data_IF_914373508204
#
_entry.id   IF_914373508204
#
_cell.length_a   1.000
_cell.length_b   1.000
_cell.length_c   1.000
_cell.angle_alpha   90.00
_cell.angle_beta   90.00
_cell.angle_gamma   90.00
#
_symmetry.space_group_name_H-M   'P 1'
#
loop_
_entity.id
_entity.type
_entity.pdbx_description
1 polymer ?
#
# COMPACT_ATOMS: atom_id res chain seq x y z
N UNK A 1 -88.83 -40.12 10.93
CA UNK A 1 -87.86 -40.74 10.40
C UNK A 1 -86.65 -40.90 11.79
N UNK A 2 -86.31 -41.76 12.24
CA UNK A 2 -85.49 -42.24 13.36
C UNK A 2 -83.87 -41.65 12.56
N UNK A 3 -83.29 -40.34 13.03
CA UNK A 3 -81.94 -40.24 12.21
C UNK A 3 -81.10 -40.43 13.30
N UNK A 4 -80.30 -41.55 13.09
CA UNK A 4 -78.97 -42.32 13.76
C UNK A 4 -78.33 -41.17 13.67
N UNK A 5 -77.85 -40.07 14.70
CA UNK A 5 -77.32 -39.07 15.09
C UNK A 5 -75.47 -39.66 15.88
N UNK A 6 -75.53 -40.72 16.17
CA UNK A 6 -74.29 -41.48 16.39
C UNK A 6 -73.02 -40.78 15.69
N UNK A 7 -72.16 -40.61 15.82
CA UNK A 7 -71.30 -40.39 14.73
C UNK A 7 -70.03 -41.80 14.25
N UNK A 8 -69.99 -42.23 16.02
CA UNK A 8 -69.30 -43.62 15.99
C UNK A 8 -69.73 -44.44 14.90
N UNK A 9 -71.33 -44.60 14.42
CA UNK A 9 -72.05 -45.26 13.74
C UNK A 9 -71.33 -45.43 11.96
N UNK A 10 -70.77 -44.23 11.77
CA UNK A 10 -70.41 -43.97 10.65
C UNK A 10 -68.69 -43.83 10.34
N UNK A 11 -68.61 -44.40 8.94
CA UNK A 11 -67.08 -44.39 8.31
C UNK A 11 -66.54 -42.92 7.66
N UNK A 12 -65.74 -42.91 8.03
CA UNK A 12 -64.58 -41.84 7.22
C UNK A 12 -65.33 -41.81 6.12
N UNK A 13 -65.32 -42.99 5.02
CA UNK A 13 -65.50 -42.45 3.94
C UNK A 13 -67.62 -41.78 3.46
N UNK A 14 -68.19 -42.63 4.32
CA UNK A 14 -69.85 -42.30 4.34
C UNK A 14 -69.99 -40.67 4.48
N UNK A 15 -69.05 -39.96 5.46
CA UNK A 15 -69.06 -38.62 5.94
C UNK A 15 -68.19 -37.65 5.03
N UNK A 16 -67.49 -38.47 4.46
CA UNK A 16 -66.79 -37.56 2.72
C UNK A 16 -68.01 -37.59 1.89
N UNK A 17 -68.51 -38.54 1.53
CA UNK A 17 -69.83 -38.93 0.29
C UNK A 17 -71.27 -37.83 1.09
N UNK A 18 -71.36 -37.92 2.24
CA UNK A 18 -72.44 -36.78 2.87
C UNK A 18 -72.59 -35.33 2.65
N UNK A 19 -70.78 -35.33 3.25
CA UNK A 19 -70.80 -33.54 2.63
C UNK A 19 -70.34 -33.26 1.64
N UNK A 20 -70.36 -34.45 0.59
CA UNK A 20 -69.96 -34.19 -0.97
C UNK A 20 -68.41 -33.87 -1.12
N UNK A 21 -67.51 -34.18 -0.57
CA UNK A 21 -66.02 -33.94 -0.64
C UNK A 21 -65.17 -34.46 -1.52
N UNK A 22 -64.61 -33.70 -2.61
CA UNK A 22 -63.65 -34.23 -3.44
C UNK A 22 -62.89 -35.24 -2.63
N UNK A 23 -61.84 -36.51 -4.02
CA UNK A 23 -61.03 -37.31 -3.05
C UNK A 23 -60.06 -36.62 -2.54
N UNK A 24 -59.21 -35.64 -2.67
CA UNK A 24 -58.48 -34.83 -1.89
C UNK A 24 -59.03 -33.69 -1.45
N UNK A 25 -58.71 -33.19 -0.72
CA UNK A 25 -59.37 -31.63 -0.05
C UNK A 25 -58.64 -31.22 1.23
N UNK A 26 -58.94 -30.00 1.58
CA UNK A 26 -58.50 -29.21 2.12
C UNK A 26 -59.40 -29.25 4.01
N UNK A 27 -58.54 -28.40 5.01
CA UNK A 27 -59.28 -28.07 6.54
C UNK A 27 -60.62 -26.79 5.42
N UNK A 28 -60.36 -26.06 4.68
CA UNK A 28 -61.13 -24.91 4.25
C UNK A 28 -62.41 -25.91 3.39
N UNK A 29 -61.93 -27.34 2.79
CA UNK A 29 -62.83 -27.27 2.01
C UNK A 29 -64.30 -28.04 3.12
N UNK A 30 -63.40 -28.43 3.81
CA UNK A 30 -64.06 -29.11 4.98
C UNK A 30 -65.44 -28.60 5.55
N UNK A 31 -64.69 -27.60 5.76
CA UNK A 31 -65.32 -26.16 6.78
C UNK A 31 -66.78 -25.31 5.82
N UNK A 32 -65.89 -25.09 4.66
CA UNK A 32 -66.98 -24.56 3.83
C UNK A 32 -68.38 -25.42 3.62
N UNK A 33 -68.25 -26.92 3.40
CA UNK A 33 -69.22 -27.80 2.86
C UNK A 33 -70.34 -28.28 3.85
N UNK A 34 -69.80 -27.92 5.67
CA UNK A 34 -70.33 -28.12 6.28
C UNK A 34 -70.98 -27.06 6.96
N UNK A 35 -70.80 -25.78 6.66
CA UNK A 35 -71.37 -24.51 6.93
C UNK A 35 -72.44 -24.66 5.57
N UNK A 36 -72.53 -24.99 4.29
CA UNK A 36 -73.22 -24.66 3.25
C UNK A 36 -74.22 -25.68 3.75
N UNK A 37 -74.00 -27.32 4.55
CA UNK A 37 -75.42 -27.92 4.95
C UNK A 37 -75.71 -27.40 5.68
N UNK A 38 -75.10 -27.04 6.95
CA UNK A 38 -75.99 -26.36 8.37
C UNK A 38 -76.61 -25.30 7.76
N UNK A 39 -76.22 -24.11 6.97
CA UNK A 39 -76.95 -23.10 6.77
C UNK A 39 -78.35 -23.83 6.16
N UNK A 40 -78.26 -25.06 5.36
CA UNK A 40 -79.61 -25.76 4.65
C UNK A 40 -80.70 -26.15 5.36
N UNK A 41 -79.99 -26.84 6.50
CA UNK A 41 -80.81 -27.63 7.27
C UNK A 41 -81.58 -26.69 8.29
N UNK A 42 -80.65 -25.64 8.93
CA UNK A 42 -80.96 -24.30 9.43
C UNK A 42 -82.52 -23.96 8.88
N UNK A 43 -82.32 -23.36 7.86
CA UNK A 43 -83.55 -22.75 7.04
C UNK A 43 -84.30 -23.98 6.37
N UNK A 44 -84.72 -25.07 6.65
CA UNK A 44 -85.70 -26.07 5.97
C UNK A 44 -86.88 -25.86 7.82
N UNK A 45 -88.09 -25.47 7.20
CA UNK A 45 -88.99 -25.62 8.00
C UNK A 45 -89.80 -27.31 8.21
N UNK A 46 -89.52 -27.91 7.32
CA UNK A 46 -89.95 -29.30 7.89
C UNK A 46 -88.96 -30.32 8.73
N UNK A 47 -88.40 -29.61 10.00
CA UNK A 47 -87.77 -30.16 10.77
C UNK A 47 -87.54 -29.41 12.06
N UNK A 48 -88.23 -30.19 13.02
CA UNK A 48 -88.56 -29.37 14.38
C UNK A 48 -87.23 -28.66 14.98
N UNK A 49 -87.55 -27.72 15.52
CA UNK A 49 -86.32 -27.01 16.14
C UNK A 49 -85.73 -27.77 16.99
N UNK A 50 -85.90 -28.98 17.97
CA UNK A 50 -85.43 -29.57 18.98
C UNK A 50 -84.14 -30.55 17.98
N UNK A 51 -84.41 -31.09 17.00
CA UNK A 51 -84.02 -31.86 16.06
C UNK A 51 -82.53 -31.40 15.79
N UNK A 52 -82.51 -29.74 15.00
CA UNK A 52 -81.96 -29.27 14.51
C UNK A 52 -80.52 -28.76 15.34
N UNK A 53 -80.46 -28.55 16.47
CA UNK A 53 -79.39 -28.61 17.37
C UNK A 53 -78.33 -29.87 17.34
N UNK A 54 -78.94 -31.02 17.86
CA UNK A 54 -78.61 -32.12 17.66
C UNK A 54 -77.83 -32.89 16.03
N UNK A 55 -78.76 -32.11 14.83
CA UNK A 55 -78.14 -32.42 13.92
C UNK A 55 -76.69 -31.20 13.18
N UNK A 56 -76.84 -30.10 14.23
CA UNK A 56 -75.50 -29.36 14.30
C UNK A 56 -74.90 -30.17 14.83
N UNK A 57 -74.54 -30.59 16.44
CA UNK A 57 -73.87 -30.63 16.86
C UNK A 57 -73.02 -32.50 16.28
N UNK A 58 -73.52 -33.09 15.15
CA UNK A 58 -73.38 -34.38 14.29
C UNK A 58 -72.61 -33.58 13.61
N UNK A 59 -72.85 -32.46 12.92
CA UNK A 59 -72.21 -31.88 11.79
C UNK A 59 -71.05 -31.03 12.12
N UNK A 60 -70.67 -31.08 13.51
CA UNK A 60 -69.16 -30.25 13.95
C UNK A 60 -68.76 -31.62 14.65
N UNK A 61 -69.20 -32.73 15.54
CA UNK A 61 -67.88 -33.78 15.45
C UNK A 61 -67.57 -34.33 14.00
N UNK A 62 -68.39 -34.63 12.99
CA UNK A 62 -68.16 -35.14 11.49
C UNK A 62 -67.02 -34.04 10.91
N UNK A 63 -67.42 -32.87 11.17
CA UNK A 63 -65.95 -31.70 10.95
C UNK A 63 -64.74 -32.06 11.29
N UNK A 64 -65.41 -32.15 12.62
CA UNK A 64 -63.50 -32.51 13.49
C UNK A 64 -62.88 -34.11 13.05
N UNK A 65 -63.68 -35.07 12.86
CA UNK A 65 -63.34 -35.97 12.51
C UNK A 65 -62.19 -36.25 11.28
N UNK A 66 -63.28 -35.45 10.06
CA UNK A 66 -62.64 -35.46 8.74
C UNK A 66 -61.23 -34.64 9.09
N UNK A 67 -61.01 -33.70 9.73
CA UNK A 67 -60.07 -32.86 10.15
C UNK A 67 -58.86 -33.71 10.11
N UNK A 68 -58.87 -34.38 11.33
CA UNK A 68 -58.15 -35.38 12.22
C UNK A 68 -57.66 -36.40 11.63
N UNK A 69 -58.81 -37.12 10.50
CA UNK A 69 -58.01 -38.71 9.77
C UNK A 69 -57.55 -37.97 8.52
N UNK A 70 -56.85 -36.94 7.94
CA UNK A 70 -56.28 -36.66 6.80
C UNK A 70 -55.32 -37.59 6.77
N UNK A 71 -55.41 -38.00 5.44
CA UNK A 71 -54.09 -39.01 4.76
C UNK A 71 -53.25 -37.71 4.57
N UNK A 72 -52.20 -38.07 5.15
CA UNK A 72 -50.61 -37.10 5.00
C UNK A 72 -50.37 -38.26 3.77
N UNK A 73 -50.44 -37.54 3.02
CA UNK A 73 -49.05 -38.19 1.71
C UNK A 73 -47.72 -37.73 1.71
N UNK A 74 -47.00 -38.69 1.65
CA UNK A 74 -45.65 -38.28 2.22
C UNK A 74 -44.89 -37.25 1.27
N UNK A 75 -44.24 -36.22 2.05
CA UNK A 75 -43.28 -35.78 1.34
C UNK A 75 -42.20 -36.05 0.89
N UNK A 76 -42.11 -35.81 -0.44
CA UNK A 76 -40.64 -36.34 -0.66
C UNK A 76 -39.58 -35.42 -0.88
N UNK A 77 -39.31 -35.22 0.65
CA UNK A 77 -37.62 -34.55 0.69
C UNK A 77 -36.94 -34.67 -0.39
N UNK A 78 -36.48 -33.91 -1.44
CA UNK A 78 -35.90 -33.95 -2.67
C UNK A 78 -34.34 -33.96 -1.70
N UNK A 79 -33.45 -34.72 -1.05
CA UNK A 79 -32.64 -34.79 -0.39
C UNK A 79 -31.38 -33.80 -1.47
N UNK A 80 -30.79 -32.65 -1.00
CA UNK A 80 -30.00 -31.73 -1.91
C UNK A 80 -28.77 -32.36 -1.32
N UNK A 81 -28.47 -33.03 -2.82
CA UNK A 81 -27.01 -33.62 -2.77
C UNK A 81 -26.53 -32.52 -2.10
N UNK A 82 -25.32 -32.29 -1.19
CA UNK A 82 -24.07 -31.16 -0.96
C UNK A 82 -23.69 -31.14 -2.11
N UNK A 83 -23.37 -30.13 -2.42
CA UNK A 83 -21.89 -29.66 -3.82
C UNK A 83 -21.28 -29.82 -2.78
N UNK A 84 -20.64 -30.53 -2.87
CA UNK A 84 -18.78 -30.28 -2.80
C UNK A 84 -18.19 -29.51 -3.61
N UNK A 85 -18.30 -28.45 -3.57
CA UNK A 85 -17.82 -27.46 -4.98
C UNK A 85 -15.75 -27.49 -4.46
N UNK A 86 -15.28 -28.53 -5.24
CA UNK A 86 -13.80 -28.07 -5.19
C UNK A 86 -12.82 -26.79 -5.69
N UNK A 87 -13.54 -25.83 -6.77
CA UNK A 87 -13.07 -24.26 -6.98
C UNK A 87 -14.65 -23.59 -6.56
N UNK A 88 -13.86 -22.27 -6.37
CA UNK A 88 -14.32 -21.32 -6.17
C UNK A 88 -15.29 -20.66 -7.68
N UNK A 89 -16.55 -21.07 -7.87
CA UNK A 89 -16.90 -20.07 -9.12
C UNK A 89 -17.71 -18.82 -8.72
N UNK A 90 -17.76 -17.66 -9.26
CA UNK A 90 -18.24 -16.68 -8.69
C UNK A 90 -20.00 -16.40 -8.95
N UNK A 91 -20.73 -17.24 -9.70
CA UNK A 91 -21.91 -16.63 -10.48
C UNK A 91 -22.87 -18.49 -11.08
N UNK A 92 -23.92 -18.78 -9.78
CA UNK A 92 -24.85 -19.93 -10.33
C UNK A 92 -25.45 -19.16 -11.64
N UNK A 93 -25.79 -19.65 -12.36
CA UNK A 93 -26.99 -19.19 -13.64
C UNK A 93 -28.36 -19.90 -13.53
N UNK A 94 -29.01 -18.98 -13.50
CA UNK A 94 -30.47 -19.67 -13.06
C UNK A 94 -31.29 -19.64 -14.37
N UNK A 95 -32.27 -20.38 -14.59
CA UNK A 95 -33.25 -20.83 -16.20
C UNK A 95 -33.88 -19.30 -16.28
N UNK A 96 -33.74 -18.08 -15.95
CA UNK A 96 -34.32 -17.22 -16.16
C UNK A 96 -33.90 -15.75 -16.52
N UNK A 97 -32.74 -15.56 -16.65
CA UNK A 97 -32.22 -14.68 -17.36
C UNK A 97 -30.41 -14.91 -18.20
N UNK A 98 -30.49 -14.50 -20.00
CA UNK A 98 -29.23 -15.08 -20.39
C UNK A 98 -28.24 -13.92 -19.57
N UNK A 99 -27.40 -14.21 -18.83
CA UNK A 99 -26.27 -13.29 -18.56
C UNK A 99 -26.31 -12.12 -18.71
N UNK A 100 -26.92 -11.18 -17.39
CA UNK A 100 -27.17 -10.09 -17.16
C UNK A 100 -25.38 -9.62 -16.76
N UNK A 101 -24.90 -8.75 -17.69
CA UNK A 101 -23.41 -7.98 -17.66
C UNK A 101 -24.22 -6.75 -17.20
N UNK A 102 -23.99 -6.80 -15.79
CA UNK A 102 -24.52 -5.71 -15.03
C UNK A 102 -23.09 -4.39 -15.34
N UNK A 103 -21.98 -5.05 -15.33
CA UNK A 103 -21.03 -3.78 -15.23
C UNK A 103 -20.35 -4.18 -16.38
N UNK A 104 -19.59 -2.96 -16.88
CA UNK A 104 -18.67 -2.82 -17.92
C UNK A 104 -17.46 -2.37 -17.52
N UNK A 105 -16.49 -3.02 -17.52
CA UNK A 105 -15.01 -2.82 -17.51
C UNK A 105 -14.40 -2.05 -18.52
N UNK A 106 -13.64 -0.90 -18.28
CA UNK A 106 -12.99 0.16 -19.01
C UNK A 106 -11.23 0.70 -18.11
N UNK A 107 -10.30 0.73 -19.17
CA UNK A 107 -8.90 0.62 -18.99
C UNK A 107 -8.60 2.12 -19.52
N UNK A 108 -7.82 3.02 -17.91
CA UNK A 108 -7.49 4.14 -18.65
C UNK A 108 -6.39 3.91 -18.33
N UNK A 109 -5.77 4.65 -19.61
CA UNK A 109 -4.07 4.45 -19.39
C UNK A 109 -3.61 6.30 -19.07
N UNK A 110 -3.09 6.16 -18.42
CA UNK A 110 -2.42 7.74 -17.99
C UNK A 110 -1.21 7.91 -18.09
N UNK A 111 -0.15 8.85 -18.87
CA UNK A 111 0.91 9.04 -18.82
C UNK A 111 1.02 10.80 -18.43
N UNK A 112 1.93 11.01 -17.90
CA UNK A 112 2.66 11.71 -17.02
C UNK A 112 2.85 13.27 -18.05
N UNK A 113 3.52 12.35 -19.32
CA UNK A 113 4.10 12.87 -20.30
C UNK A 113 3.12 14.08 -20.83
N UNK A 114 1.85 13.93 -21.07
CA UNK A 114 0.68 14.90 -21.39
C UNK A 114 -0.20 15.64 -20.54
N UNK A 115 0.31 15.85 -19.08
CA UNK A 115 0.11 16.70 -17.93
C UNK A 115 -0.53 18.22 -18.48
N UNK A 116 -1.40 18.49 -17.85
CA UNK A 116 -1.54 19.87 -18.08
C UNK A 116 -0.35 20.75 -17.21
N UNK A 117 0.25 21.67 -17.92
CA UNK A 117 1.13 22.63 -17.71
C UNK A 117 2.23 21.87 -17.46
N UNK A 118 2.85 21.74 -18.35
CA UNK A 118 3.68 20.03 -18.38
C UNK A 118 5.22 21.00 -17.79
N UNK A 119 5.25 22.03 -18.24
CA UNK A 119 6.70 23.10 -17.69
C UNK A 119 6.83 23.54 -15.99
N UNK A 120 5.46 23.36 -15.40
CA UNK A 120 5.36 24.28 -14.18
C UNK A 120 4.83 23.11 -13.42
N UNK A 121 4.80 21.75 -13.47
CA UNK A 121 3.63 20.88 -13.19
C UNK A 121 4.80 19.87 -12.69
N UNK A 122 5.24 19.46 -11.31
CA UNK A 122 5.95 18.21 -11.34
C UNK A 122 5.19 17.42 -11.64
N UNK A 123 5.85 15.93 -12.12
CA UNK A 123 5.51 14.88 -12.92
C UNK A 123 5.03 13.96 -11.91
N UNK A 124 5.44 13.74 -10.93
CA UNK A 124 5.00 13.07 -9.22
C UNK A 124 3.82 13.79 -8.42
N UNK A 125 3.52 15.24 -9.27
CA UNK A 125 2.01 15.78 -8.12
C UNK A 125 1.44 16.47 -9.09
N UNK A 126 0.74 15.92 -9.75
CA UNK A 126 -0.49 16.44 -10.68
C UNK A 126 -1.45 16.49 -10.78
N UNK A 127 -2.62 17.31 -11.18
CA UNK A 127 -3.89 16.63 -11.87
C UNK A 127 -3.90 16.73 -13.07
N UNK A 128 -4.58 15.40 -13.10
CA UNK A 128 -5.01 14.82 -14.49
C UNK A 128 -7.10 14.95 -14.53
N UNK A 129 -6.99 15.77 -15.52
CA UNK A 129 -8.70 16.17 -15.97
C UNK A 129 -8.94 15.15 -16.57
N UNK A 130 -10.36 14.54 -17.27
CA UNK A 130 -10.41 13.32 -17.53
C UNK A 130 -11.03 14.22 -19.37
N UNK A 131 -11.03 13.45 -20.01
CA UNK A 131 -11.69 14.27 -21.10
C UNK A 131 -13.23 14.27 -21.41
N UNK A 132 -13.70 13.57 -20.77
CA UNK A 132 -14.95 13.15 -20.63
C UNK A 132 -15.47 12.40 -19.35
N UNK A 133 -16.14 12.79 -18.56
CA UNK A 133 -16.66 12.27 -17.13
C UNK A 133 -16.97 10.59 -17.83
N UNK A 134 -16.39 9.97 -16.39
CA UNK A 134 -16.87 8.18 -16.41
C UNK A 134 -18.32 8.24 -15.00
N UNK A 135 -19.27 7.99 -15.58
CA UNK A 135 -20.19 7.78 -14.33
C UNK A 135 -20.54 6.55 -13.70
N UNK A 136 -21.37 6.36 -12.87
CA UNK A 136 -21.62 4.90 -12.42
C UNK A 136 -20.61 3.99 -12.10
N UNK A 137 -19.29 4.75 -11.68
CA UNK A 137 -18.35 3.85 -11.29
C UNK A 137 -18.58 3.25 -9.87
N UNK A 138 -17.90 2.12 -9.82
CA UNK A 138 -18.40 1.01 -8.25
C UNK A 138 -16.85 0.50 -8.13
N UNK A 139 -15.44 0.68 -8.65
CA UNK A 139 -14.18 0.35 -8.41
C UNK A 139 -13.18 0.95 -9.43
N UNK A 140 -12.05 1.40 -8.58
CA UNK A 140 -11.21 2.00 -9.30
C UNK A 140 -9.44 0.81 -9.00
N UNK A 141 -9.12 0.30 -9.93
CA UNK A 141 -7.91 -0.68 -9.97
C UNK A 141 -6.50 0.31 -10.25
N UNK A 142 -5.71 0.01 -9.96
CA UNK A 142 -3.97 -0.08 -10.62
C UNK A 142 -3.78 -1.16 -11.09
N UNK A 143 -3.71 -1.48 -12.67
CA UNK A 143 -3.39 -2.59 -12.78
C UNK A 143 -1.86 -2.89 -13.48
N UNK A 144 -1.30 -1.42 -14.17
CA UNK A 144 -0.28 -1.51 -14.76
C UNK A 144 0.16 0.05 -14.56
N UNK A 145 1.58 0.01 -13.99
CA UNK A 145 2.84 1.39 -13.51
C UNK A 145 3.97 0.72 -14.15
N UNK A 146 4.14 1.32 -14.93
CA UNK A 146 5.48 1.69 -15.42
C UNK A 146 6.21 3.04 -15.17
N UNK A 147 7.50 2.78 -14.98
CA UNK A 147 8.01 4.43 -13.87
C UNK A 147 9.65 4.07 -13.82
N UNK A 148 10.01 4.84 -14.55
CA UNK A 148 11.68 5.32 -14.77
C UNK A 148 12.25 5.36 -12.93
N UNK A 149 13.07 4.60 -12.49
CA UNK A 149 14.01 4.49 -10.71
C UNK A 149 14.91 5.59 -11.12
N UNK A 150 14.27 6.93 -11.04
CA UNK A 150 15.67 8.28 -11.20
C UNK A 150 15.34 9.03 -10.43
N UNK A 151 14.81 8.43 -9.05
CA UNK A 151 14.92 8.92 -7.62
C UNK A 151 15.59 9.92 -7.22
N UNK A 152 16.43 10.71 -6.61
CA UNK A 152 17.37 11.37 -6.32
C UNK A 152 17.77 10.98 -4.84
N UNK A 153 18.83 10.14 -5.13
CA UNK A 153 19.36 9.97 -3.36
C UNK A 153 19.97 11.22 -2.61
N UNK A 154 20.54 11.82 -3.13
CA UNK A 154 21.01 13.23 -2.59
C UNK A 154 19.92 14.26 -3.55
N UNK A 155 19.55 15.35 -3.09
CA UNK A 155 18.60 16.91 -3.46
C UNK A 155 18.79 17.66 -2.48
N UNK A 156 19.19 19.37 -3.52
CA UNK A 156 19.12 20.09 -2.71
C UNK A 156 17.63 20.89 -2.41
N UNK A 157 17.07 20.18 -2.79
CA UNK A 157 15.04 20.32 -2.94
C UNK A 157 14.88 19.96 -1.47
N UNK A 158 15.40 18.56 -1.26
CA UNK A 158 14.98 17.77 0.30
C UNK A 158 15.46 18.65 1.20
N UNK A 159 17.18 19.31 0.78
CA UNK A 159 18.02 19.45 1.83
C UNK A 159 19.07 17.84 2.47
N UNK A 160 18.70 16.87 1.39
CA UNK A 160 19.25 16.22 1.93
C UNK A 160 20.83 16.05 1.28
N UNK A 161 21.48 16.54 0.98
CA UNK A 161 22.65 17.00 0.16
C UNK A 161 23.76 16.91 0.70
N UNK A 162 23.54 17.92 1.78
CA UNK A 162 24.60 19.18 2.69
C UNK A 162 24.84 18.23 3.37
N UNK A 163 26.10 18.36 3.84
CA UNK A 163 26.79 18.26 5.23
C UNK A 163 28.19 19.09 5.60
N UNK A 164 28.23 19.74 7.32
CA UNK A 164 29.54 20.64 7.41
C UNK A 164 31.04 19.81 7.87
N UNK A 165 32.28 19.89 7.51
CA UNK A 165 33.56 19.58 7.34
C UNK A 165 34.28 20.16 8.75
N UNK A 166 34.66 20.31 9.62
CA UNK A 166 35.37 20.95 10.24
C UNK A 166 36.88 20.96 10.73
N UNK A 167 37.90 21.45 10.23
CA UNK A 167 39.55 21.13 10.00
C UNK A 167 40.05 21.36 10.58
N UNK A 168 41.18 21.03 11.97
CA UNK A 168 41.13 21.32 13.33
C UNK A 168 42.54 21.41 13.08
N UNK A 169 43.65 22.40 13.28
CA UNK A 169 45.37 22.62 13.33
C UNK A 169 45.79 22.18 11.77
N UNK A 170 45.40 23.16 10.87
CA UNK A 170 45.59 23.00 9.43
C UNK A 170 46.87 23.34 8.68
N UNK A 171 48.05 23.04 8.59
CA UNK A 171 49.15 23.72 8.36
C UNK A 171 48.92 23.74 6.86
N UNK A 172 48.73 25.07 6.83
CA UNK A 172 48.54 25.51 4.74
C UNK A 172 49.78 26.00 4.21
N UNK A 173 50.81 25.54 4.69
CA UNK A 173 51.95 26.07 4.28
C UNK A 173 52.76 27.63 4.48
N UNK A 174 51.61 28.11 5.04
CA UNK A 174 52.09 29.27 6.10
C UNK A 174 52.96 29.52 7.06
N UNK A 175 54.48 30.30 6.92
CA UNK A 175 55.42 30.38 8.29
C UNK A 175 55.31 31.45 8.75
N UNK A 176 55.70 31.52 10.19
CA UNK A 176 55.78 32.74 10.31
C UNK A 176 57.31 33.74 10.61
N UNK A 177 57.50 34.54 10.91
CA UNK A 177 59.17 35.05 10.56
C UNK A 177 60.44 34.16 11.47
N UNK A 178 60.13 33.47 11.97
CA UNK A 178 61.12 31.94 12.61
C UNK A 178 60.82 31.11 12.20
N UNK A 179 60.15 30.89 10.67
CA UNK A 179 60.03 29.65 9.93
C UNK A 179 59.53 28.36 10.66
N UNK A 180 58.46 28.65 11.48
CA UNK A 180 57.58 27.67 12.15
C UNK A 180 55.97 27.93 11.50
N UNK A 181 55.72 26.32 11.22
CA UNK A 181 54.16 26.26 10.69
C UNK A 181 53.30 27.66 11.36
N UNK A 182 52.23 27.95 10.57
CA UNK A 182 51.25 28.33 11.00
C UNK A 182 50.19 27.43 10.75
N UNK A 183 49.17 26.68 12.49
CA UNK A 183 48.15 26.37 11.99
C UNK A 183 46.96 27.31 11.95
N UNK A 184 45.63 26.52 11.19
CA UNK A 184 44.77 27.62 11.32
C UNK A 184 43.38 26.52 11.36
N UNK A 185 42.23 26.94 11.54
CA UNK A 185 41.07 26.21 11.86
C UNK A 185 40.20 26.83 10.54
N UNK A 186 39.21 25.49 9.81
CA UNK A 186 38.98 25.69 8.23
C UNK A 186 37.25 25.06 8.74
N UNK A 187 36.25 25.49 8.69
CA UNK A 187 35.15 24.84 8.42
C UNK A 187 34.40 25.00 6.46
N UNK A 188 34.03 23.90 6.19
CA UNK A 188 33.48 23.88 5.40
C UNK A 188 32.45 23.17 5.05
N UNK A 189 31.13 23.65 3.98
CA UNK A 189 29.75 23.29 3.77
C UNK A 189 30.16 22.48 3.04
N UNK A 190 30.54 21.08 2.60
CA UNK A 190 30.07 20.50 1.60
C UNK A 190 28.58 19.90 0.71
N UNK A 191 28.55 20.52 -0.25
CA UNK A 191 27.03 20.39 -0.95
C UNK A 191 27.57 19.27 -2.45
N UNK A 192 26.82 18.23 -2.07
CA UNK A 192 26.56 17.37 -3.09
C UNK A 192 25.83 17.01 -4.19
N UNK A 193 26.07 17.33 -5.33
CA UNK A 193 25.53 17.60 -6.36
C UNK A 193 23.91 16.87 -6.47
N UNK A 194 22.71 17.38 -6.92
CA UNK A 194 21.49 16.43 -6.82
C UNK A 194 22.07 15.16 -7.93
N UNK A 195 21.46 14.15 -7.08
CA UNK A 195 21.33 12.71 -8.10
C UNK A 195 21.45 11.29 -7.29
N UNK A 196 21.94 10.02 -8.10
CA UNK A 196 22.09 8.69 -7.65
C UNK A 196 23.27 8.59 -7.91
N UNK A 197 24.05 8.18 -6.73
CA UNK A 197 25.24 7.65 -6.72
C UNK A 197 25.85 6.22 -6.45
N UNK A 198 26.28 5.41 -7.74
CA UNK A 198 26.43 4.39 -7.09
C UNK A 198 27.78 4.45 -6.35
N UNK A 199 28.39 3.31 -5.41
CA UNK A 199 29.16 3.24 -4.56
C UNK A 199 30.95 4.41 -5.13
N UNK A 200 31.13 3.30 -6.15
CA UNK A 200 32.43 4.04 -6.87
C UNK A 200 32.45 4.87 -7.27
N UNK A 201 31.66 5.74 -8.00
CA UNK A 201 31.02 6.52 -8.04
C UNK A 201 31.21 8.16 -7.79
N UNK A 202 30.49 7.77 -6.35
CA UNK A 202 30.07 8.44 -5.17
C UNK A 202 31.90 8.78 -4.74
N UNK A 203 32.11 7.72 -4.43
CA UNK A 203 33.85 7.90 -4.05
C UNK A 203 34.40 9.00 -4.64
N UNK A 204 34.31 8.15 -5.93
CA UNK A 204 35.28 9.12 -7.02
C UNK A 204 34.33 10.75 -6.82
N UNK A 205 33.43 11.09 -6.86
CA UNK A 205 32.85 12.40 -6.94
C UNK A 205 33.14 13.42 -5.58
N UNK A 206 33.16 12.11 -4.88
CA UNK A 206 33.62 13.25 -3.17
C UNK A 206 34.80 13.45 -2.98
N UNK A 207 35.65 12.45 -3.71
CA UNK A 207 37.07 13.10 -3.28
C UNK A 207 37.33 14.24 -4.05
N UNK A 208 37.11 14.21 -5.45
CA UNK A 208 36.94 15.11 -6.59
C UNK A 208 36.51 16.51 -5.66
N UNK A 209 35.15 16.52 -5.56
CA UNK A 209 34.65 17.78 -4.44
C UNK A 209 36.10 18.46 -3.56
N UNK A 210 36.02 17.27 -2.89
CA UNK A 210 37.35 17.66 -1.67
C UNK A 210 38.70 18.31 -2.00
N UNK A 211 39.27 18.01 -3.18
CA UNK A 211 40.38 18.43 -4.20
C UNK A 211 40.08 19.56 -5.03
N UNK A 212 38.77 19.91 -5.08
CA UNK A 212 38.79 21.33 -5.63
C UNK A 212 37.86 22.03 -4.72
N UNK A 213 37.48 21.93 -3.70
CA UNK A 213 36.67 22.85 -2.91
C UNK A 213 38.02 23.75 -1.78
N UNK A 214 38.77 22.84 -1.67
CA UNK A 214 40.07 23.34 -0.41
C UNK A 214 41.54 22.62 -0.94
N UNK A 215 42.48 23.30 -1.56
CA UNK A 215 43.92 23.19 -1.68
C UNK A 215 44.50 22.10 -0.78
N UNK A 216 44.41 22.57 0.51
CA UNK A 216 45.42 22.06 1.57
C UNK A 216 44.56 21.23 2.51
N UNK A 217 43.47 21.62 3.16
CA UNK A 217 43.35 21.13 5.02
C UNK A 217 42.18 19.63 4.09
N UNK A 218 41.02 19.62 3.06
CA UNK A 218 40.32 18.35 2.77
C UNK A 218 41.31 17.83 2.07
N UNK A 219 42.21 18.27 1.51
CA UNK A 219 43.26 17.06 0.39
C UNK A 219 44.19 16.68 2.31
N UNK A 220 44.08 16.23 2.83
CA UNK A 220 44.16 15.43 4.31
C UNK A 220 43.78 14.29 4.43
N UNK A 221 42.31 14.49 3.43
CA UNK A 221 41.28 13.54 4.11
C UNK A 221 40.98 12.48 2.88
N UNK A 222 40.51 11.34 2.88
CA UNK A 222 40.01 10.57 1.99
C UNK A 222 39.15 9.82 2.27
N UNK A 223 38.34 9.84 1.04
CA UNK A 223 36.89 8.86 1.41
C UNK A 223 37.07 7.80 0.42
N UNK A 224 36.20 6.87 1.37
CA UNK A 224 36.43 4.83 0.43
C UNK A 224 34.78 4.73 0.88
N UNK A 225 34.44 3.66 -0.20
CA UNK A 225 33.42 2.75 0.47
C UNK A 225 33.76 1.43 0.30
N UNK A 226 33.95 0.59 1.28
CA UNK A 226 34.55 -0.72 1.41
C UNK A 226 34.07 -1.48 0.63
N UNK A 227 34.05 -2.99 0.34
CA UNK A 227 33.65 -3.97 -0.14
C UNK A 227 32.17 -4.39 0.45
N UNK A 228 32.41 -4.21 1.95
CA UNK A 228 30.84 -4.10 2.31
C UNK A 228 30.02 -3.49 2.84
N UNK A 229 30.33 -2.11 1.92
CA UNK A 229 29.45 -1.14 1.48
C UNK A 229 29.60 0.31 2.21
N UNK A 230 30.40 -0.02 3.78
CA UNK A 230 30.23 0.95 4.33
C UNK A 230 31.47 2.43 3.99
N UNK A 231 30.71 3.50 4.32
CA UNK A 231 31.80 4.96 3.52
C UNK A 231 32.74 4.99 4.81
N UNK A 232 33.63 5.37 4.35
CA UNK A 232 35.18 5.71 5.29
C UNK A 232 35.48 6.88 5.10
N UNK A 233 35.51 7.65 6.09
CA UNK A 233 36.48 9.18 5.79
C UNK A 233 37.65 8.96 6.50
N UNK A 234 39.10 8.95 6.10
CA UNK A 234 40.16 8.79 6.70
C UNK A 234 41.12 9.52 6.24
N UNK A 235 41.87 10.25 7.36
CA UNK A 235 43.69 10.68 6.96
C UNK A 235 44.07 9.92 5.85
N UNK A 236 44.77 10.87 4.81
CA UNK A 236 45.75 10.03 3.92
C UNK A 236 47.35 9.70 4.63
N UNK A 237 47.57 8.43 4.75
CA UNK A 237 48.52 7.41 4.66
C UNK A 237 49.63 7.43 3.52
N UNK A 238 50.81 8.14 4.53
CA UNK A 238 51.89 8.49 3.27
C UNK A 238 52.52 6.99 2.48
N UNK A 239 51.98 5.70 3.00
CA UNK A 239 52.78 4.61 2.48
C UNK A 239 52.16 4.03 1.82
N UNK A 240 50.59 4.77 1.46
CA UNK A 240 49.80 3.84 0.79
C UNK A 240 49.10 4.84 -0.30
N UNK A 241 48.86 6.07 0.06
CA UNK A 241 48.13 6.90 -0.78
C UNK A 241 49.30 7.88 -1.29
N UNK A 242 49.92 7.11 -2.18
CA UNK A 242 51.14 7.62 -3.08
C UNK A 242 50.91 8.77 -4.23
N UNK A 243 49.55 9.24 -4.49
CA UNK A 243 49.39 10.07 -5.15
C UNK A 243 48.22 11.25 -4.86
N UNK A 244 48.98 12.18 -4.93
CA UNK A 244 48.23 13.56 -5.12
C UNK A 244 47.52 13.93 -3.44
N UNK A 245 48.47 13.32 -2.37
CA UNK A 245 47.49 13.50 -0.83
C UNK A 245 48.60 14.26 -0.55
N UNK A 246 47.84 15.09 0.37
CA UNK A 246 49.27 15.64 1.25
C UNK A 246 49.11 14.56 3.00
N UNK A 247 49.83 14.48 4.02
CA UNK A 247 50.32 13.76 4.93
C UNK A 247 50.31 14.63 5.89
N UNK A 248 49.25 14.68 6.81
CA UNK A 248 49.55 15.67 7.92
C UNK A 248 50.51 14.90 9.18
N UNK A 249 50.35 13.70 9.41
CA UNK A 249 51.30 13.18 10.54
C UNK A 249 52.48 12.42 9.34
N UNK A 250 52.60 12.51 8.88
CA UNK A 250 54.28 12.15 8.29
C UNK A 250 55.20 13.67 8.02
N UNK A 251 55.92 13.62 9.21
CA UNK A 251 57.14 14.46 9.27
C UNK A 251 58.21 14.73 8.45
N UNK A 252 57.94 14.32 7.24
CA UNK A 252 58.87 14.81 6.06
C UNK A 252 58.01 15.35 5.03
N UNK A 253 56.58 15.69 5.01
CA UNK A 253 55.67 16.42 4.76
C UNK A 253 55.89 17.90 4.62
N UNK A 254 55.84 18.64 3.59
CA UNK A 254 55.67 19.86 3.95
C UNK A 254 54.42 20.48 4.71
N UNK A 255 53.56 19.62 4.62
CA UNK A 255 52.01 20.28 5.33
C UNK A 255 51.67 19.39 6.40
N UNK A 256 52.83 18.97 6.81
CA UNK A 256 52.78 17.96 8.51
C UNK A 256 52.39 19.34 9.73
N UNK A 257 51.05 18.21 10.27
CA UNK A 257 50.39 18.53 11.26
C UNK A 257 50.33 17.78 12.30
N UNK A 258 51.02 17.34 13.48
CA UNK A 258 50.85 16.21 14.56
C UNK A 258 49.53 16.37 14.84
N UNK A 259 49.45 17.70 15.54
CA UNK A 259 47.46 17.60 16.11
C UNK A 259 46.73 17.68 15.15
N UNK A 260 46.83 17.51 13.78
CA UNK A 260 45.53 17.94 13.14
C UNK A 260 44.35 17.01 13.55
N UNK A 261 43.07 17.27 13.31
CA UNK A 261 42.10 16.58 13.66
C UNK A 261 40.66 17.06 12.71
N UNK A 262 39.88 16.59 12.62
CA UNK A 262 38.81 16.87 11.63
C UNK A 262 37.15 16.63 12.22
N UNK A 263 36.03 17.11 12.16
CA UNK A 263 34.98 17.09 12.67
C UNK A 263 33.73 16.93 11.57
N UNK A 264 33.04 16.12 11.54
CA UNK A 264 32.09 16.10 10.61
C UNK A 264 30.57 16.25 11.49
N UNK A 265 29.69 17.35 10.75
CA UNK A 265 28.36 17.45 11.09
C UNK A 265 27.36 17.02 10.43
N UNK A 266 26.90 16.61 10.58
CA UNK A 266 25.63 15.73 9.69
C UNK A 266 24.12 16.35 10.18
N UNK A 267 23.87 16.76 11.03
CA UNK A 267 22.60 17.66 11.66
C UNK A 267 22.68 19.14 11.10
N UNK A 268 21.04 18.72 10.26
CA UNK A 268 20.48 19.90 9.86
C UNK A 268 19.40 20.17 10.53
N UNK A 269 19.30 21.92 10.29
CA UNK A 269 18.15 22.60 11.40
C UNK A 269 16.85 22.22 11.69
N UNK A 270 15.84 21.60 12.26
CA UNK A 270 14.64 21.32 11.59
C UNK A 270 14.46 19.96 10.89
N UNK A 271 15.34 19.23 11.10
CA UNK A 271 15.56 18.19 10.04
C UNK A 271 16.12 16.90 10.80
N UNK A 272 15.04 15.84 10.84
CA UNK A 272 15.51 14.28 11.11
C UNK A 272 16.51 13.81 10.61
N UNK A 273 17.39 13.04 11.51
CA UNK A 273 18.48 12.87 10.72
C UNK A 273 18.50 11.35 9.92
N UNK A 274 17.63 10.78 10.17
CA UNK A 274 17.43 9.68 8.80
C UNK A 274 17.12 10.36 7.80
N UNK A 275 16.80 11.71 7.53
CA UNK A 275 16.83 12.51 6.19
C UNK A 275 17.62 13.14 5.43
N UNK A 276 19.46 12.94 6.28
CA UNK A 276 20.41 13.77 5.97
C UNK A 276 21.52 13.02 5.26
N UNK A 277 22.19 13.42 4.23
CA UNK A 277 23.02 12.59 3.36
C UNK A 277 23.89 12.15 4.43
N UNK A 278 24.44 12.10 5.63
CA UNK A 278 25.42 11.43 6.65
C UNK A 278 24.65 10.11 6.65
N UNK A 279 23.36 10.11 7.46
CA UNK A 279 22.38 8.65 7.24
C UNK A 279 22.44 7.94 5.91
N UNK A 280 22.82 8.57 4.39
CA UNK A 280 22.54 8.05 3.18
C UNK A 280 24.19 7.36 3.14
N UNK A 281 25.38 7.91 3.49
CA UNK A 281 26.74 7.38 4.03
C UNK A 281 27.09 6.43 4.55
N UNK A 282 25.64 6.42 5.49
CA UNK A 282 25.56 5.47 6.88
C UNK A 282 25.99 5.40 8.19
N UNK A 283 26.06 6.79 8.11
CA UNK A 283 26.34 7.60 9.76
C UNK A 283 25.70 7.57 10.10
N UNK A 284 25.31 7.56 11.41
CA UNK A 284 24.25 7.36 12.69
C UNK A 284 24.44 8.38 14.10
N UNK A 285 24.94 9.07 13.99
CA UNK A 285 25.27 10.20 15.11
C UNK A 285 25.38 11.67 14.08
N UNK A 286 24.80 12.68 14.52
CA UNK A 286 24.98 14.26 14.47
C UNK A 286 25.91 14.18 14.09
N UNK A 287 27.31 14.07 15.25
CA UNK A 287 28.26 15.14 14.48
C UNK A 287 29.92 13.73 15.43
N UNK A 288 30.70 13.83 14.56
CA UNK A 288 31.93 12.63 14.39
C UNK A 288 32.93 13.29 14.92
N UNK A 289 34.19 13.59 15.91
CA UNK A 289 35.37 13.47 16.39
C UNK A 289 36.30 12.87 16.06
N UNK A 290 37.33 12.96 14.90
CA UNK A 290 38.23 12.46 14.84
C UNK A 290 39.88 12.91 14.58
N UNK A 291 40.42 12.36 15.50
CA UNK A 291 41.87 12.46 15.84
C UNK A 291 42.75 11.57 15.17
N UNK A 292 44.41 11.60 15.84
CA UNK A 292 45.03 10.64 15.46
C UNK A 292 44.86 9.57 16.16
N UNK A 293 44.35 9.37 17.26
CA UNK A 293 44.19 8.30 18.24
C UNK A 293 42.97 7.31 17.89
N UNK A 294 42.23 7.89 16.57
CA UNK A 294 41.40 7.10 16.09
C UNK A 294 42.32 5.93 15.16
N UNK A 295 42.97 4.97 15.30
CA UNK A 295 43.43 4.00 14.78
C UNK A 295 42.64 2.91 14.04
N UNK A 296 43.15 2.25 12.80
CA UNK A 296 42.18 1.41 12.35
C UNK A 296 43.44 0.30 11.91
N UNK A 297 43.65 -0.69 12.06
CA UNK A 297 44.23 -1.67 11.58
C UNK A 297 43.96 -3.12 10.86
N UNK A 298 44.52 -2.52 9.36
CA UNK A 298 43.55 -3.40 8.35
C UNK A 298 44.57 -4.65 7.72
N UNK A 299 43.73 -5.32 8.09
CA UNK A 299 44.51 -7.29 8.15
C UNK A 299 44.13 -7.60 6.91
N UNK A 300 43.50 -7.11 5.99
CA UNK A 300 42.88 -8.07 5.10
C UNK A 300 43.02 -7.38 3.62
N UNK A 301 43.35 -6.20 3.56
CA UNK A 301 43.67 -5.51 2.16
C UNK A 301 45.00 -5.78 1.74
N UNK A 302 46.39 -5.82 2.36
CA UNK A 302 47.64 -6.01 2.12
C UNK A 302 48.27 -6.38 3.03
N UNK A 303 49.32 -6.90 2.60
CA UNK A 303 50.64 -7.77 3.39
C UNK A 303 51.50 -6.76 3.22
N UNK A 304 52.38 -6.62 4.52
CA UNK A 304 51.94 -6.11 5.56
C UNK A 304 51.09 -5.92 6.22
N UNK A 305 50.25 -5.90 7.20
CA UNK A 305 49.36 -4.91 7.92
C UNK A 305 49.46 -3.60 7.86
N UNK A 306 47.99 -3.31 7.00
CA UNK A 306 48.54 -1.80 7.51
C UNK A 306 48.09 -0.90 8.35
N UNK A 307 48.36 -0.16 8.92
CA UNK A 307 47.50 0.91 9.67
C UNK A 307 47.46 2.44 9.72
N UNK A 308 45.74 2.59 9.64
CA UNK A 308 46.04 4.18 9.24
C UNK A 308 45.36 4.77 10.82
N UNK A 309 45.78 6.15 10.67
CA UNK A 309 45.85 7.19 11.91
C UNK A 309 44.66 7.70 11.54
N UNK A 310 43.59 9.01 12.65
CA UNK A 310 42.09 9.06 12.09
C UNK A 310 41.30 9.06 10.92
N UNK A 311 41.06 7.61 11.38
CA UNK A 311 39.90 6.45 10.74
C UNK A 311 38.66 6.94 11.39
N UNK A 312 37.39 7.07 10.20
CA UNK A 312 35.76 6.91 10.62
C UNK A 312 35.64 5.98 9.72
N UNK A 313 34.61 5.24 10.18
CA UNK A 313 33.74 4.20 9.37
C UNK A 313 32.37 4.17 9.70
N UNK A 314 31.66 4.18 8.96
CA UNK A 314 29.91 4.18 9.01
C UNK A 314 29.13 3.51 9.42
N UNK A 315 28.59 3.02 10.78
CA UNK A 315 28.21 2.30 10.94
C UNK A 315 26.70 1.22 10.51
N UNK A 316 26.42 1.93 9.32
CA UNK A 316 25.62 1.38 8.15
C UNK A 316 26.20 1.96 6.67
N UNK A 317 25.65 0.31 6.11
CA UNK A 317 26.46 0.97 4.36
C UNK A 317 25.63 1.96 3.99
N UNK A 318 26.13 2.46 3.05
CA UNK A 318 26.05 3.24 1.94
C UNK A 318 24.60 2.88 1.27
N UNK A 319 23.99 3.92 1.24
CA UNK A 319 22.73 3.85 0.36
C UNK A 319 21.63 3.16 1.32
N UNK A 320 21.76 3.23 2.53
CA UNK A 320 20.78 2.74 3.36
C UNK A 320 19.42 3.44 3.39
N UNK A 321 19.16 4.20 3.20
CA UNK A 321 17.96 5.28 2.82
C UNK A 321 17.45 5.22 1.50
N UNK A 322 18.00 4.26 0.37
CA UNK A 322 16.99 4.09 -0.91
C UNK A 322 16.09 3.77 -0.91
N UNK A 323 14.68 4.27 -1.51
CA UNK A 323 13.21 3.88 -0.97
C UNK A 323 13.68 2.20 -2.15
N UNK A 324 12.85 1.71 -1.35
CA UNK A 324 12.68 0.35 -1.44
C UNK A 324 10.89 0.01 -1.84
N UNK A 325 10.26 1.08 -1.92
CA UNK A 325 8.88 0.88 -2.20
C UNK A 325 8.79 2.67 -2.54
N UNK A 326 7.08 2.92 -3.67
CA UNK A 326 6.88 4.41 -3.31
C UNK A 326 5.23 4.19 -3.46
N UNK A 327 4.60 5.04 -3.01
CA UNK A 327 3.07 5.11 -2.58
C UNK A 327 3.09 6.09 -3.98
N UNK A 328 1.53 4.94 -4.59
CA UNK A 328 0.86 5.87 -5.25
C UNK A 328 0.00 6.54 -4.67
N UNK A 329 -0.60 7.56 -4.54
CA UNK A 329 -1.79 8.28 -3.93
C UNK A 329 -2.30 9.00 -5.41
N UNK A 330 -3.75 8.31 -5.39
CA UNK A 330 -4.89 9.10 -6.64
C UNK A 330 -6.02 9.09 -5.76
N UNK A 331 -6.63 10.61 -5.58
CA UNK A 331 -7.33 11.19 -5.70
C UNK A 331 -8.15 11.54 -6.19
N UNK A 332 -9.42 10.85 -6.42
CA UNK A 332 -10.68 11.30 -7.24
C UNK A 332 -11.40 12.08 -6.56
N UNK A 333 -11.41 13.05 -5.33
CA UNK A 333 -12.22 13.90 -5.16
C UNK A 333 -13.35 13.62 -4.50
N UNK A 334 -13.80 12.27 -4.56
CA UNK A 334 -15.10 11.42 -3.38
C UNK A 334 -14.81 10.64 -2.37
N UNK A 335 -15.60 10.92 -1.33
CA UNK A 335 -15.37 10.29 -0.43
C UNK A 335 -16.04 8.69 0.23
N UNK A 336 -16.64 8.47 -0.99
CA UNK A 336 -17.50 7.31 -0.66
C UNK A 336 -17.12 6.08 -0.68
N UNK A 337 -16.40 5.88 -0.54
CA UNK A 337 -14.98 4.51 -0.88
C UNK A 337 -14.53 3.76 0.69
N UNK A 338 -14.77 2.77 1.10
CA UNK A 338 -13.55 2.08 1.87
C UNK A 338 -12.48 2.53 2.00
N UNK A 339 -12.14 2.86 3.52
CA UNK A 339 -10.93 3.37 3.71
C UNK A 339 -9.75 2.87 3.44
N UNK A 340 -8.91 3.55 2.64
CA UNK A 340 -7.72 3.33 2.13
C UNK A 340 -7.01 1.82 2.25
N UNK A 341 -6.84 0.87 1.23
CA UNK A 341 -6.60 -0.71 1.16
C UNK A 341 -4.81 -0.79 1.44
N UNK A 342 -4.26 0.51 1.34
CA UNK A 342 -3.01 0.58 2.12
C UNK A 342 -2.76 1.85 2.81
N UNK A 343 -2.62 1.08 4.33
CA UNK A 343 -2.42 2.07 5.44
C UNK A 343 -0.98 1.87 6.20
N UNK A 344 -0.37 2.84 5.61
CA UNK A 344 0.77 3.80 6.46
C UNK A 344 1.10 4.55 6.96
N UNK A 345 1.82 4.27 7.89
CA UNK A 345 1.72 5.17 9.37
C UNK A 345 4.02 5.83 9.29
N UNK A 346 4.13 6.68 10.20
CA UNK A 346 4.90 7.41 10.29
C UNK A 346 4.74 7.17 12.18
N UNK A 347 5.98 7.78 12.36
CA UNK A 347 6.28 7.48 14.15
C UNK A 347 4.36 8.80 14.59
N UNK A 348 4.54 9.81 13.53
CA UNK A 348 3.50 11.14 14.08
C UNK A 348 2.25 11.09 13.72
N UNK A 349 1.80 10.20 12.49
CA UNK A 349 0.86 10.39 11.63
C UNK A 349 0.17 9.06 10.30
N UNK A 350 -0.27 8.89 10.07
CA UNK A 350 -0.80 8.36 8.18
C UNK A 350 -0.20 8.74 7.40
N UNK A 351 0.05 8.41 6.39
CA UNK A 351 1.35 8.47 5.26
C UNK A 351 -0.01 8.08 3.85
N UNK A 352 0.23 9.83 3.28
CA UNK A 352 -0.66 10.12 2.34
C UNK A 352 -2.59 10.16 2.80
N UNK A 353 -3.15 10.29 2.00
CA UNK A 353 -4.90 10.53 2.37
C UNK A 353 -5.44 9.12 1.22
N UNK A 354 -5.28 9.31 0.33
CA UNK A 354 -6.11 8.49 -0.73
C UNK A 354 -4.62 7.50 -1.51
N UNK A 355 -4.14 6.36 -0.62
CA UNK A 355 -2.54 5.66 -1.14
C UNK A 355 -4.12 4.93 -1.79
N UNK A 356 -3.51 4.28 -3.11
CA UNK A 356 -4.05 3.52 -3.91
C UNK A 356 -3.06 2.22 -3.85
N UNK A 357 -1.97 2.32 -3.65
CA UNK A 357 -1.01 1.44 -4.62
C UNK A 357 0.45 1.85 -3.51
N UNK A 358 0.85 0.62 -3.24
CA UNK A 358 2.55 0.47 -2.70
C UNK A 358 3.19 -0.56 -4.17
N UNK A 359 4.16 0.20 -4.57
CA UNK A 359 5.41 -0.04 -5.68
C UNK A 359 6.38 -0.50 -4.93
N UNK A 360 6.90 -1.67 -5.31
CA UNK A 360 7.99 -2.25 -4.51
C UNK A 360 9.02 -1.92 -5.87
N UNK A 361 10.06 -1.41 -5.67
CA UNK A 361 11.26 -0.75 -6.84
C UNK A 361 11.85 -1.92 -6.68
N UNK A 362 12.08 -3.08 -7.87
CA UNK A 362 12.47 -4.27 -7.67
C UNK A 362 13.80 -4.17 -8.65
N UNK A 363 14.22 -2.93 -9.31
CA UNK A 363 15.51 -2.91 -10.37
C UNK A 363 16.87 -1.52 -9.69
N UNK A 364 17.78 -1.64 -10.20
CA UNK A 364 18.53 -0.47 -9.33
C UNK A 364 18.33 0.43 -10.20
N UNK A 365 18.98 1.55 -9.43
CA UNK A 365 18.95 3.07 -9.69
C UNK A 365 18.87 3.39 -12.13
N UNK A 366 18.38 3.58 -12.12
CA UNK A 366 18.52 4.26 -13.64
C UNK A 366 17.87 3.45 -14.40
N UNK A 367 17.01 2.65 -14.12
CA UNK A 367 15.84 1.70 -15.25
C UNK A 367 14.84 1.98 -14.32
N UNK A 368 13.72 1.37 -15.58
CA UNK A 368 12.52 1.36 -15.56
C UNK A 368 11.97 0.55 -14.69
N UNK A 369 11.18 0.42 -14.09
CA UNK A 369 10.51 -0.27 -13.26
C UNK A 369 9.11 -0.48 -14.12
N UNK A 370 8.84 -1.73 -13.95
CA UNK A 370 7.08 -2.62 -14.35
C UNK A 370 6.62 -3.44 -13.28
N UNK A 371 5.55 -2.66 -13.15
CA UNK A 371 4.50 -3.84 -12.20
C UNK A 371 3.17 -3.70 -12.77
N UNK A 372 3.04 -4.95 -13.09
CA UNK A 372 1.68 -5.65 -13.69
C UNK A 372 0.99 -6.12 -12.69
N UNK A 373 0.55 -5.96 -11.00
CA UNK A 373 -0.31 -6.62 -10.29
C UNK A 373 0.21 -7.77 -9.92
N UNK A 374 1.18 -8.38 -9.99
CA UNK A 374 1.35 -9.63 -10.09
C UNK A 374 1.84 -10.10 -8.09
N UNK A 375 1.89 -9.45 -7.77
CA UNK A 375 2.62 -9.29 -6.49
C UNK A 375 1.39 -9.95 -5.48
N UNK A 376 0.05 -9.96 -5.95
CA UNK A 376 -0.97 -10.28 -5.43
C UNK A 376 -1.70 -8.98 -3.87
N UNK A 377 -1.08 -7.63 -3.97
CA UNK A 377 -1.40 -6.63 -3.41
C UNK A 377 -2.86 -6.24 -4.12
N UNK A 378 -4.02 -5.66 -3.01
CA UNK A 378 -4.99 -5.19 -3.88
C UNK A 378 -5.23 -4.05 -4.15
N UNK A 379 -4.75 -3.59 -5.02
CA UNK A 379 -3.99 -2.29 -5.38
C UNK A 379 -5.68 -1.19 -6.33
N UNK A 380 -7.15 -1.97 -5.64
CA UNK A 380 -8.23 -1.44 -5.53
C UNK A 380 -9.16 -0.39 -4.88
N UNK A 381 -9.64 0.67 -4.97
CA UNK A 381 -10.58 1.37 -4.29
C UNK A 381 -12.43 1.19 -4.99
N UNK A 382 -12.95 0.28 -3.68
CA UNK A 382 -14.26 -0.06 -3.98
C UNK A 382 -14.87 0.84 -3.07
N UNK A 383 -16.33 2.02 -4.07
CA UNK A 383 -17.14 2.78 -3.45
C UNK A 383 -18.33 1.69 -2.64
N UNK A 384 -18.91 2.80 -1.81
CA UNK A 384 -20.07 2.11 -1.11
C UNK A 384 -21.26 2.69 -2.30
N UNK A 385 -21.25 3.35 -3.29
CA UNK A 385 -22.54 3.32 -4.74
C UNK A 385 -21.85 3.93 -5.71
N UNK A 386 -22.15 3.84 -6.50
CA UNK A 386 -21.78 4.51 -7.71
C UNK A 386 -21.26 6.18 -7.51
N UNK A 387 -20.44 6.29 -8.27
CA UNK A 387 -19.85 7.53 -8.35
C UNK A 387 -19.47 8.41 -9.27
N UNK A 388 -19.23 9.29 -9.83
CA UNK A 388 -18.64 10.37 -11.35
C UNK A 388 -17.11 11.06 -10.69
N UNK A 389 -16.47 9.94 -12.10
CA UNK A 389 -15.06 10.56 -11.63
C UNK A 389 -14.94 11.80 -13.28
N UNK A 390 -14.17 12.86 -12.68
CA UNK A 390 -13.93 13.82 -13.33
C UNK A 390 -12.67 14.53 -13.62
N UNK A 391 -11.75 14.19 -12.52
CA UNK A 391 -10.37 14.66 -12.42
C UNK A 391 -9.71 13.70 -11.40
N UNK A 392 -8.23 13.82 -11.46
CA UNK A 392 -7.44 12.89 -10.19
C UNK A 392 -6.62 13.72 -9.83
N UNK A 393 -5.78 13.59 -8.49
CA UNK A 393 -4.81 14.48 -8.30
C UNK A 393 -3.91 12.83 -8.20
N UNK A 394 -2.83 13.28 -8.48
CA UNK A 394 -1.24 12.21 -8.88
C UNK A 394 -0.05 12.47 -8.51
N UNK A 395 -0.10 11.45 -7.22
CA UNK A 395 1.00 12.25 -6.51
C UNK A 395 1.96 10.84 -5.90
N UNK A 396 3.17 10.73 -6.42
CA UNK A 396 4.50 9.46 -6.05
C UNK A 396 5.06 9.90 -4.46
N UNK A 397 4.65 8.97 -3.30
CA UNK A 397 5.15 9.70 -2.30
C UNK A 397 6.54 8.38 -1.77
N UNK A 398 7.30 9.11 -1.78
CA UNK A 398 8.29 7.87 -0.87
C UNK A 398 7.95 7.51 0.74
N UNK A 399 8.24 6.74 1.47
CA UNK A 399 8.14 5.73 2.61
C UNK A 399 7.41 6.94 3.90
N UNK A 400 7.96 7.98 3.81
CA UNK A 400 8.16 9.60 4.71
C UNK A 400 6.70 9.70 4.70
N UNK A 401 6.00 9.67 3.19
CA UNK A 401 4.81 10.70 2.92
C UNK A 401 5.05 12.02 1.97
N UNK A 402 6.64 12.26 1.83
CA UNK A 402 7.23 13.30 0.50
C UNK A 402 6.65 12.66 -0.81
N UNK A 403 6.53 13.92 -1.60
CA UNK A 403 6.08 13.57 -3.22
C UNK A 403 8.21 13.36 -3.57
N UNK A 404 8.41 12.51 -4.16
CA UNK A 404 9.57 12.39 -4.49
C UNK A 404 9.83 12.81 -6.11
N UNK A 405 10.82 13.25 -6.16
CA UNK A 405 11.70 13.53 -7.33
C UNK A 405 12.54 13.10 -8.12
N UNK A 406 11.69 12.47 -9.23
CA UNK A 406 12.49 11.73 -10.66
C UNK A 406 13.31 11.98 -11.78
N UNK A 407 13.94 13.56 -11.46
CA UNK A 407 14.91 14.18 -12.11
C UNK A 407 14.28 14.67 -13.78
N UNK A 408 12.70 15.22 -13.42
CA UNK A 408 11.65 15.33 -14.35
C UNK A 408 11.24 14.43 -15.40
N UNK A 409 11.84 13.23 -15.07
CA UNK A 409 11.06 11.86 -16.05
C UNK A 409 9.70 11.50 -15.66
N UNK A 410 9.34 11.49 -17.05
CA UNK A 410 7.29 10.60 -16.83
C UNK A 410 7.24 9.43 -16.80
N UNK A 411 6.37 9.09 -16.34
CA UNK A 411 5.80 7.71 -15.85
C UNK A 411 4.68 7.26 -16.37
N UNK A 412 4.24 6.22 -16.75
CA UNK A 412 2.63 5.89 -17.23
C UNK A 412 2.28 4.85 -16.37
N UNK A 413 0.84 4.84 -16.42
CA UNK A 413 0.22 3.64 -15.51
C UNK A 413 -1.19 3.49 -16.19
N UNK A 414 -2.09 2.29 -15.43
CA UNK A 414 -3.04 2.25 -16.29
C UNK A 414 -4.48 1.88 -15.18
N UNK A 415 -5.31 2.24 -15.34
CA UNK A 415 -6.51 2.32 -14.31
C UNK A 415 -7.94 1.87 -14.90
N UNK A 416 -7.97 0.33 -14.02
CA UNK A 416 -8.77 0.06 -14.81
C UNK A 416 -10.33 0.26 -13.64
N UNK A 417 -11.58 0.80 -14.29
CA UNK A 417 -12.41 0.97 -13.93
C UNK A 417 -13.82 0.53 -14.22
N UNK A 418 -14.28 -0.09 -13.53
CA UNK A 418 -15.75 -0.97 -12.92
C UNK A 418 -16.94 -0.03 -13.28
N UNK A 419 -18.17 -0.16 -14.23
CA UNK A 419 -18.97 0.71 -13.95
C UNK A 419 -20.15 -0.23 -14.23
N UNK A 420 -21.72 0.30 -13.78
CA UNK A 420 -22.65 -0.38 -13.37
C UNK A 420 -23.26 0.31 -15.00
N UNK A 421 -23.92 -0.82 -15.94
CA UNK A 421 -24.55 -0.36 -17.00
C UNK A 421 -26.14 -0.48 -16.53
#
# INVERSE_FOLDING_TARGET
>A
MNLDLDINNYKITDLEKFLRLPPSYTDSIVIEKEQRKRSQILKSDEIPQENKDEIVAFLNKAKNLLIKNKKEEPIIKREVIPIVHTKQEEFIPSNLNPIEKKTITKSLCIDSLFRENYDKTKSTDYIYKLPVYISNVVSLQLTSFEFPNMINSFSTENGSNEFEIGLYNVNNGDYDVNENPIFSDISHTIVIPDGNYMSDTFQTMLNNLFQNLDSIGLNFLKVEINQQTNTIIRINNSTIDTTAGFFPYDPNDSFYSPEFYFKLNFAIKNKPLYKTAGWMMGFRNETYTITKNNIYNDLISLVPTTIYEGYLISESSYGSTIDNYIFVEIDDYNNNYSTNNVISTNTNSYIGKNVLARIVITSGSYTTITDNASDGIFKKREYFGPIKLEKFRIRLLNRFGDVIQIKNNDFSFVLEIKQIY
#
